data_IF_989209197587
#
_entry.id   IF_989209197587
#
_cell.length_a   1.000
_cell.length_b   1.000
_cell.length_c   1.000
_cell.angle_alpha   90.00
_cell.angle_beta   90.00
_cell.angle_gamma   90.00
#
_symmetry.space_group_name_H-M   'P 1'
#
loop_
_entity.id
_entity.type
_entity.pdbx_description
1 polymer ?
#
# COMPACT_ATOMS: atom_id res chain seq x y z
N UNK A 1 26.34 23.86 54.04
CA UNK A 1 26.48 23.03 53.01
C UNK A 1 25.55 23.08 51.98
N UNK A 2 25.05 23.86 50.79
CA UNK A 2 24.58 24.24 49.54
C UNK A 2 24.56 23.15 48.62
N UNK A 3 23.43 22.81 48.46
CA UNK A 3 23.23 22.22 47.09
C UNK A 3 23.06 22.95 46.00
N UNK A 4 23.00 22.91 44.82
CA UNK A 4 22.46 23.47 44.01
C UNK A 4 22.33 22.55 42.64
N UNK A 5 21.25 22.23 41.91
CA UNK A 5 20.38 22.01 40.68
C UNK A 5 21.81 22.09 39.62
N UNK A 6 21.27 20.49 39.07
CA UNK A 6 20.93 19.82 37.39
C UNK A 6 19.71 19.01 36.96
N UNK A 7 18.95 20.02 36.62
CA UNK A 7 18.45 19.83 35.09
C UNK A 7 18.17 18.29 34.62
N UNK A 8 17.18 17.64 34.59
CA UNK A 8 16.36 18.16 33.33
C UNK A 8 16.17 17.17 32.37
N UNK A 9 15.13 16.47 32.33
CA UNK A 9 15.03 15.20 31.02
C UNK A 9 13.55 15.26 30.64
N UNK A 10 13.11 15.70 29.60
CA UNK A 10 11.92 15.86 29.35
C UNK A 10 11.50 14.51 28.25
N UNK A 11 10.43 14.33 28.89
CA UNK A 11 9.43 13.11 28.33
C UNK A 11 9.15 13.48 27.05
N UNK A 12 9.55 12.74 26.14
CA UNK A 12 9.61 12.42 24.52
C UNK A 12 7.87 11.75 24.25
N UNK A 13 7.10 13.42 24.02
CA UNK A 13 5.61 13.14 23.66
C UNK A 13 6.39 11.87 21.95
N UNK A 14 5.55 11.31 22.02
CA UNK A 14 5.59 10.53 20.54
C UNK A 14 4.94 11.38 19.69
N UNK A 15 5.92 11.62 18.64
CA UNK A 15 5.58 12.49 17.32
C UNK A 15 4.49 12.09 16.48
N UNK A 16 3.44 12.77 16.62
CA UNK A 16 1.44 12.72 16.29
C UNK A 16 2.47 12.88 14.81
N UNK A 17 2.29 11.95 14.25
CA UNK A 17 2.46 11.69 12.20
C UNK A 17 1.08 12.52 12.26
N UNK A 18 1.71 13.65 11.53
CA UNK A 18 0.39 14.56 11.01
C UNK A 18 -0.35 14.29 9.67
N UNK A 19 -0.95 13.78 10.01
CA UNK A 19 -2.61 14.04 9.31
C UNK A 19 -3.35 14.63 10.28
N UNK A 20 -4.31 15.33 9.20
CA UNK A 20 -5.42 15.97 9.93
C UNK A 20 -6.23 15.14 10.82
N UNK A 21 -6.26 15.48 11.56
CA UNK A 21 -7.00 14.59 12.90
C UNK A 21 -8.78 15.01 12.72
N UNK A 22 -9.33 15.27 11.40
CA UNK A 22 -10.44 15.74 11.13
C UNK A 22 -10.68 14.80 10.35
N UNK A 23 -12.48 14.58 10.28
CA UNK A 23 -13.51 13.63 9.77
C UNK A 23 -13.27 14.53 8.47
N UNK A 24 -12.81 13.46 7.78
CA UNK A 24 -13.35 13.86 6.40
C UNK A 24 -14.25 12.99 5.92
N UNK A 25 -15.96 13.66 5.57
CA UNK A 25 -17.01 12.65 4.37
C UNK A 25 -16.81 12.40 3.16
N UNK A 26 -15.39 12.96 2.67
CA UNK A 26 -14.96 12.90 1.34
C UNK A 26 -14.40 11.75 1.10
N UNK A 27 -15.47 10.58 0.59
CA UNK A 27 -14.55 9.21 0.03
C UNK A 27 -14.54 9.20 -1.26
N UNK A 28 -13.62 8.45 -1.78
CA UNK A 28 -12.97 8.58 -3.31
C UNK A 28 -13.70 7.18 -4.26
N UNK A 29 -15.09 7.95 -4.57
CA UNK A 29 -16.08 7.83 -5.70
C UNK A 29 -15.53 6.82 -6.53
N UNK A 30 -14.28 7.17 -7.28
CA UNK A 30 -13.56 6.37 -8.12
C UNK A 30 -12.30 5.17 -7.68
N UNK A 31 -12.19 5.36 -6.25
CA UNK A 31 -11.10 4.00 -5.96
C UNK A 31 -9.89 5.40 -5.29
N UNK A 32 -9.03 4.27 -5.38
CA UNK A 32 -7.67 5.43 -4.70
C UNK A 32 -6.66 4.55 -5.50
N UNK A 33 -5.39 5.33 -5.91
CA UNK A 33 -4.49 4.98 -7.08
C UNK A 33 -3.15 5.37 -6.20
N UNK A 34 -2.10 4.15 -6.55
CA UNK A 34 -0.72 4.68 -6.16
C UNK A 34 0.20 4.05 -6.75
N UNK A 35 1.15 4.92 -7.48
CA UNK A 35 2.27 5.25 -8.21
C UNK A 35 3.39 4.14 -7.37
N UNK A 36 3.71 2.80 -7.20
CA UNK A 36 4.95 2.50 -6.66
C UNK A 36 5.84 2.72 -7.58
N UNK A 37 6.96 3.38 -6.97
CA UNK A 37 8.39 3.34 -7.28
C UNK A 37 9.44 2.18 -6.94
N UNK A 38 10.51 1.27 -7.37
CA UNK A 38 11.41 0.79 -6.84
C UNK A 38 12.24 1.31 -5.63
N UNK A 39 12.49 0.84 -4.82
CA UNK A 39 13.19 1.75 -3.10
C UNK A 39 14.77 1.40 -4.31
N UNK A 40 15.54 0.06 -4.68
CA UNK A 40 16.66 -0.19 -4.96
C UNK A 40 16.36 -0.55 -6.79
N UNK A 41 16.50 0.32 -7.36
CA UNK A 41 16.31 0.26 -8.84
C UNK A 41 17.59 -0.59 -9.21
N UNK A 42 18.76 -0.79 -8.58
CA UNK A 42 19.97 -1.49 -9.23
C UNK A 42 19.95 -2.84 -8.35
N UNK A 43 19.10 -3.12 -7.18
CA UNK A 43 18.72 -4.38 -6.51
C UNK A 43 17.49 -5.25 -6.60
N UNK A 44 16.68 -4.38 -7.40
CA UNK A 44 15.47 -5.20 -7.21
C UNK A 44 14.94 -5.27 -9.04
N UNK A 45 14.38 -6.67 -8.92
CA UNK A 45 14.01 -7.61 -10.12
C UNK A 45 12.75 -6.81 -10.87
N UNK A 46 12.59 -5.66 -9.87
CA UNK A 46 11.36 -5.06 -10.64
C UNK A 46 11.72 -3.60 -10.95
N UNK A 47 12.12 -3.77 -12.36
CA UNK A 47 12.71 -1.92 -12.43
C UNK A 47 11.97 -0.95 -13.19
N UNK A 48 10.59 -1.55 -12.97
CA UNK A 48 9.52 -0.80 -13.55
C UNK A 48 8.68 0.13 -12.64
N UNK A 49 8.66 0.92 -12.58
CA UNK A 49 7.35 1.63 -11.64
C UNK A 49 6.18 0.98 -11.73
N UNK A 50 5.28 0.79 -11.11
CA UNK A 50 3.89 0.21 -11.11
C UNK A 50 2.75 1.19 -10.65
N UNK A 51 1.30 1.19 -10.96
CA UNK A 51 0.44 1.92 -10.83
C UNK A 51 -0.88 0.65 -10.10
N UNK A 52 -0.90 0.71 -8.66
CA UNK A 52 -2.02 -0.07 -7.94
C UNK A 52 -3.33 1.06 -7.46
N UNK A 53 -4.26 0.09 -8.30
CA UNK A 53 -5.51 0.71 -8.05
C UNK A 53 -6.56 0.25 -7.07
N UNK A 54 -7.28 0.66 -6.39
CA UNK A 54 -7.96 0.00 -5.09
C UNK A 54 -9.18 0.54 -5.18
N UNK A 55 -10.63 -0.45 -5.74
CA UNK A 55 -11.53 0.26 -6.13
C UNK A 55 -12.80 -0.37 -4.66
N UNK A 56 -13.69 0.23 -4.69
CA UNK A 56 -14.72 -0.34 -3.71
C UNK A 56 -15.55 -1.67 -4.49
N UNK A 57 -15.38 -2.67 -4.38
CA UNK A 57 -16.75 -4.08 -5.16
C UNK A 57 -17.71 -4.00 -4.56
N UNK A 58 -18.73 -3.53 -4.78
CA UNK A 58 -20.17 -3.87 -3.98
C UNK A 58 -20.61 -5.14 -4.92
N UNK A 59 -20.78 -5.99 -4.54
CA UNK A 59 -21.25 -7.53 -4.64
C UNK A 59 -22.48 -7.82 -4.09
N UNK A 60 -23.69 -8.42 -4.51
CA UNK A 60 -24.66 -8.67 -3.77
C UNK A 60 -24.36 -9.71 -2.00
N UNK A 61 -23.32 -10.18 -2.04
CA UNK A 61 -23.22 -10.60 -0.36
C UNK A 61 -21.93 -10.24 0.13
N UNK A 62 -20.97 -9.88 -0.59
CA UNK A 62 -19.83 -8.75 -0.09
C UNK A 62 -19.32 -7.51 -0.13
N UNK A 63 -19.25 -6.79 0.43
CA UNK A 63 -18.41 -5.35 0.09
C UNK A 63 -16.93 -5.89 0.20
N UNK A 64 -16.10 -5.67 -0.52
CA UNK A 64 -14.65 -6.00 -0.65
C UNK A 64 -14.03 -4.42 -1.18
N UNK A 65 -12.73 -4.55 -1.85
CA UNK A 65 -11.70 -3.86 -2.62
C UNK A 65 -11.17 -4.60 -3.84
N UNK A 66 -11.52 -4.07 -4.78
CA UNK A 66 -10.69 -5.01 -6.13
C UNK A 66 -9.72 -4.40 -6.15
N UNK A 67 -8.55 -4.63 -5.68
CA UNK A 67 -7.01 -4.02 -6.32
C UNK A 67 -6.56 -4.69 -7.49
N UNK A 68 -5.93 -4.01 -8.50
CA UNK A 68 -5.19 -4.05 -9.65
C UNK A 68 -4.00 -3.40 -9.69
N UNK A 69 -3.41 -4.26 -10.39
CA UNK A 69 -1.64 -3.54 -10.48
C UNK A 69 -1.58 -3.55 -11.91
N UNK A 70 -1.38 -2.52 -12.48
CA UNK A 70 -1.35 -2.02 -13.88
C UNK A 70 0.14 -1.28 -14.19
N UNK A 71 0.85 -1.79 -15.42
CA UNK A 71 1.61 -0.55 -15.89
C UNK A 71 1.49 0.71 -16.29
N UNK A 72 2.18 1.57 -16.17
CA UNK A 72 2.00 3.12 -15.90
C UNK A 72 1.85 3.51 -16.98
N UNK A 73 1.01 3.96 -17.75
CA UNK A 73 0.68 4.24 -19.35
C UNK A 73 1.61 4.97 -19.88
N UNK A 74 2.25 5.61 -19.68
CA UNK A 74 3.64 6.32 -19.82
C UNK A 74 4.96 5.73 -20.50
N UNK A 75 4.88 4.54 -19.84
CA UNK A 75 6.22 3.52 -20.22
C UNK A 75 5.98 3.81 -21.74
N UNK A 76 7.31 3.60 -22.39
CA UNK A 76 7.58 3.08 -23.44
C UNK A 76 6.97 2.08 -24.21
N UNK A 77 6.28 1.31 -24.81
CA UNK A 77 5.27 -0.07 -25.15
C UNK A 77 6.78 -1.29 -26.22
N UNK A 78 7.77 -0.54 -26.33
CA UNK A 78 8.68 -0.91 -27.27
C UNK A 78 9.96 -1.92 -26.38
N UNK A 79 9.90 -2.04 -24.95
CA UNK A 79 10.43 -2.83 -24.54
C UNK A 79 9.78 -4.37 -24.43
N UNK A 80 8.77 -4.60 -25.14
CA UNK A 80 8.53 -6.03 -25.25
C UNK A 80 9.69 -7.10 -26.09
N UNK A 81 10.28 -7.74 -25.02
CA UNK A 81 10.66 -8.92 -25.55
C UNK A 81 11.18 -9.41 -23.80
N UNK A 82 11.53 -10.25 -23.52
CA UNK A 82 12.51 -10.92 -22.26
C UNK A 82 11.92 -10.98 -20.69
N UNK A 83 11.32 -10.25 -20.01
CA UNK A 83 11.01 -9.80 -19.17
C UNK A 83 10.29 -10.74 -18.48
N UNK A 84 10.39 -11.72 -17.35
CA UNK A 84 9.13 -12.58 -16.72
C UNK A 84 7.95 -11.84 -16.41
N UNK A 85 6.79 -12.14 -16.63
CA UNK A 85 5.70 -11.14 -15.94
C UNK A 85 5.88 -10.84 -14.45
N UNK A 86 6.02 -9.64 -14.52
CA UNK A 86 6.14 -9.13 -12.78
C UNK A 86 5.61 -9.80 -11.46
N UNK A 87 3.80 -10.46 -12.20
CA UNK A 87 3.37 -11.12 -11.39
C UNK A 87 3.74 -12.35 -10.69
N UNK A 88 4.21 -12.84 -11.18
CA UNK A 88 4.60 -14.18 -10.13
C UNK A 88 5.83 -13.72 -9.47
N UNK A 89 6.68 -12.68 -9.80
CA UNK A 89 7.56 -12.29 -8.72
C UNK A 89 6.78 -11.64 -6.91
N UNK A 90 5.46 -11.23 -7.58
CA UNK A 90 4.27 -10.20 -6.69
C UNK A 90 3.96 -11.67 -5.22
N UNK A 91 3.86 -12.95 -5.79
CA UNK A 91 3.01 -13.69 -5.28
C UNK A 91 3.69 -14.26 -4.08
N UNK A 92 4.83 -13.98 -4.02
CA UNK A 92 6.21 -13.76 -2.81
C UNK A 92 5.76 -12.78 -1.69
N UNK A 93 5.37 -11.78 -2.69
CA UNK A 93 5.36 -10.44 -1.62
C UNK A 93 3.79 -10.15 -0.90
N UNK A 94 3.86 -9.36 0.05
CA UNK A 94 2.76 -8.20 0.91
C UNK A 94 2.79 -7.52 0.55
N UNK A 95 1.57 -6.56 0.38
CA UNK A 95 1.01 -4.82 0.85
C UNK A 95 1.05 -4.54 2.13
N UNK A 96 1.87 -3.65 2.35
CA UNK A 96 1.86 -3.17 3.39
C UNK A 96 1.09 -1.64 3.17
N UNK A 97 0.35 -1.05 4.31
CA UNK A 97 -0.05 0.53 3.96
C UNK A 97 -0.22 0.87 6.32
N UNK A 98 1.16 1.76 5.42
CA UNK A 98 1.77 2.80 6.77
C UNK A 98 0.59 4.06 6.93
N UNK A 99 0.53 3.81 8.77
CA UNK A 99 0.36 5.26 8.86
C UNK A 99 0.73 6.45 8.49
N UNK A 100 1.80 6.71 8.05
CA UNK A 100 2.92 8.12 7.58
C UNK A 100 2.38 7.86 6.32
N UNK A 101 2.46 9.09 4.88
CA UNK A 101 2.75 8.90 3.80
C UNK A 101 4.22 9.82 3.38
N UNK A 102 5.17 9.19 4.27
CA UNK A 102 6.75 9.47 4.50
C UNK A 102 7.36 8.42 3.21
N UNK A 103 7.73 9.34 2.59
CA UNK A 103 8.96 8.42 1.53
C UNK A 103 10.03 8.44 2.02
N UNK A 104 10.49 9.64 2.65
CA UNK A 104 11.92 9.34 3.22
C UNK A 104 12.00 8.44 3.86
N UNK A 105 13.52 7.87 3.27
CA UNK A 105 14.20 6.61 4.14
C UNK A 105 14.60 6.85 5.61
N UNK A 106 14.25 6.16 6.43
CA UNK A 106 14.66 6.47 7.81
C UNK A 106 14.06 5.33 8.61
N UNK A 107 14.47 5.01 9.54
CA UNK A 107 15.11 3.49 10.81
C UNK A 107 14.24 3.96 11.45
N UNK A 108 13.14 5.02 11.86
CA UNK A 108 11.91 5.78 12.56
C UNK A 108 10.67 5.45 11.81
N UNK A 109 10.83 5.98 10.92
CA UNK A 109 9.88 5.70 10.01
C UNK A 109 9.79 4.04 10.00
N UNK A 110 10.35 3.25 9.80
CA UNK A 110 10.37 1.98 9.38
C UNK A 110 10.00 1.13 10.45
N UNK A 111 10.24 1.63 11.65
CA UNK A 111 9.74 0.68 12.91
C UNK A 111 8.31 0.96 13.21
N UNK A 112 7.09 1.67 12.41
CA UNK A 112 6.42 1.92 12.64
C UNK A 112 5.17 0.85 12.45
N UNK A 113 4.55 0.39 12.71
CA UNK A 113 3.82 -1.26 12.25
C UNK A 113 2.92 -0.82 11.34
N UNK A 114 2.58 -1.63 10.13
CA UNK A 114 1.90 -0.90 9.21
C UNK A 114 0.31 -1.21 9.99
N UNK A 115 -0.52 -0.28 8.88
CA UNK A 115 -2.19 -0.27 9.61
C UNK A 115 -2.48 -1.41 8.79
N UNK A 116 -2.28 -1.67 7.59
CA UNK A 116 -2.86 -2.75 7.21
C UNK A 116 -1.55 -3.80 6.48
N UNK A 117 -2.01 -5.22 6.41
CA UNK A 117 -0.62 -5.94 5.74
C UNK A 117 -1.97 -6.96 4.88
N UNK A 118 -1.69 -7.90 4.03
CA UNK A 118 -2.27 -8.48 3.29
C UNK A 118 -1.32 -8.98 1.90
N UNK A 119 -1.33 -10.44 1.70
CA UNK A 119 -0.76 -11.22 0.73
C UNK A 119 -1.14 -11.15 -0.83
N UNK A 120 0.28 -11.32 -1.13
CA UNK A 120 -0.54 -11.20 -3.15
C UNK A 120 -0.25 -12.50 -3.62
N UNK A 121 -0.54 -13.43 -2.90
CA UNK A 121 -0.80 -14.61 -3.42
C UNK A 121 -1.54 -15.17 -3.97
N UNK A 122 -2.98 -14.65 -4.07
CA UNK A 122 -4.31 -14.60 -4.58
C UNK A 122 -4.38 -13.87 -6.04
N UNK A 123 -3.48 -13.23 -6.38
CA UNK A 123 -3.07 -12.64 -7.76
C UNK A 123 -3.32 -13.52 -9.26
N UNK A 124 -4.47 -13.04 -9.51
CA UNK A 124 -5.11 -13.88 -11.00
C UNK A 124 -4.51 -12.94 -11.99
N UNK A 125 -3.81 -13.75 -12.70
CA UNK A 125 -3.06 -12.75 -14.09
C UNK A 125 -4.32 -12.18 -15.17
N UNK A 126 -4.22 -11.15 -15.58
CA UNK A 126 -5.16 -10.59 -16.49
C UNK A 126 -5.39 -11.26 -17.45
N UNK A 127 -4.91 -12.62 -17.90
CA UNK A 127 -4.55 -13.49 -19.02
C UNK A 127 -6.35 -14.50 -18.94
N UNK A 128 -6.69 -14.25 -16.97
CA UNK A 128 -7.15 -15.75 -16.93
C UNK A 128 -8.71 -14.38 -16.77
N UNK A 129 -8.59 -13.19 -17.07
CA UNK A 129 -9.61 -12.40 -16.38
C UNK A 129 -10.03 -11.25 -17.61
N UNK A 130 -11.56 -12.04 -17.84
CA UNK A 130 -12.14 -11.73 -19.42
C UNK A 130 -12.81 -10.18 -18.74
N UNK A 131 -12.29 -9.05 -19.82
CA UNK A 131 -12.56 -7.87 -19.43
C UNK A 131 -12.17 -6.91 -18.44
N UNK A 132 -10.78 -6.94 -18.49
CA UNK A 132 -9.81 -6.20 -18.33
C UNK A 132 -8.81 -5.16 -19.33
N UNK A 133 -8.85 -4.16 -18.91
CA UNK A 133 -8.01 -2.93 -19.83
C UNK A 133 -6.55 -3.28 -19.86
N UNK A 134 -5.75 -3.64 -21.21
CA UNK A 134 -5.04 -3.92 -21.54
C UNK A 134 -3.61 -3.85 -20.56
N UNK A 135 -3.69 -2.80 -19.75
CA UNK A 135 -3.06 -2.09 -19.11
C UNK A 135 -2.58 -2.58 -17.82
N UNK A 136 -3.83 -3.88 -17.47
CA UNK A 136 -3.68 -4.68 -16.43
C UNK A 136 -2.73 -5.59 -16.41
N UNK A 137 -1.54 -5.84 -14.93
CA UNK A 137 -1.03 -7.28 -15.37
C UNK A 137 -1.65 -8.20 -14.26
N UNK A 138 -2.09 -7.94 -12.68
CA UNK A 138 -3.18 -8.80 -12.42
C UNK A 138 -4.06 -8.20 -11.42
N UNK A 139 -4.83 -9.08 -11.01
CA UNK A 139 -5.75 -8.13 -10.03
C UNK A 139 -6.20 -9.43 -8.45
N UNK A 140 -6.83 -8.79 -7.95
CA UNK A 140 -7.54 -9.45 -6.57
C UNK A 140 -8.56 -8.88 -6.05
N UNK A 141 -9.54 -9.59 -5.49
CA UNK A 141 -10.48 -9.33 -4.41
C UNK A 141 -10.06 -9.50 -2.74
N UNK A 142 -9.79 -8.25 -1.80
CA UNK A 142 -9.66 -8.64 -0.75
C UNK A 142 -10.77 -8.13 -0.06
N UNK A 143 -11.84 -9.27 0.02
CA UNK A 143 -12.75 -9.51 1.24
C UNK A 143 -12.91 -9.72 2.36
N UNK A 144 -13.35 -8.26 3.44
CA UNK A 144 -13.05 -8.54 4.66
C UNK A 144 -13.61 -10.20 5.39
N UNK A 145 -12.61 -10.72 5.65
CA UNK A 145 -13.21 -12.05 6.34
C UNK A 145 -14.07 -11.92 7.74
N UNK A 146 -15.21 -12.13 6.84
CA UNK A 146 -16.46 -12.21 8.51
C UNK A 146 -16.34 -13.73 9.26
N UNK A 147 -15.49 -14.38 9.12
CA UNK A 147 -15.93 -15.71 10.06
C UNK A 147 -14.46 -15.85 10.61
N UNK A 148 -13.57 -14.74 10.99
CA UNK A 148 -12.52 -14.80 12.37
C UNK A 148 -13.41 -14.36 13.58
N UNK A 149 -13.99 -14.68 14.56
CA UNK A 149 -14.51 -14.45 15.13
C UNK A 149 -13.73 -13.65 16.70
N UNK A 150 -12.35 -12.59 15.86
CA UNK A 150 -11.33 -12.00 16.56
C UNK A 150 -10.38 -11.58 16.17
N UNK A 151 -10.56 -11.72 14.61
CA UNK A 151 -9.27 -10.57 13.63
C UNK A 151 -10.02 -9.32 13.59
N UNK A 152 -9.40 -8.32 13.61
CA UNK A 152 -9.48 -6.81 13.42
C UNK A 152 -10.51 -6.76 11.87
N UNK A 153 -11.54 -6.30 11.91
CA UNK A 153 -12.25 -6.08 10.82
C UNK A 153 -11.92 -5.18 9.97
N UNK A 154 -10.99 -5.59 9.13
CA UNK A 154 -9.96 -4.91 7.96
C UNK A 154 -10.39 -4.32 6.73
N UNK A 155 -11.47 -3.38 7.16
CA UNK A 155 -12.36 -2.63 6.21
C UNK A 155 -11.24 -1.87 5.62
N UNK A 156 -10.65 -2.14 4.73
CA UNK A 156 -10.19 -0.59 3.57
C UNK A 156 -11.20 0.36 3.37
N UNK A 157 -10.43 1.49 4.18
CA UNK A 157 -11.62 2.77 4.20
C UNK A 157 -10.47 3.36 3.38
N UNK A 158 -11.17 3.93 1.54
CA UNK A 158 -10.75 4.52 0.63
C UNK A 158 -11.45 5.92 0.85
N UNK A 159 -10.89 6.30 2.15
CA UNK A 159 -11.07 7.83 2.61
C UNK A 159 -10.05 8.46 3.69
N UNK A 160 -9.79 9.63 3.79
CA UNK A 160 -8.60 10.42 4.28
C UNK A 160 -8.21 10.45 6.11
N UNK A 161 -9.44 9.63 6.33
CA UNK A 161 -9.78 9.46 7.94
C UNK A 161 -8.84 9.26 8.95
N UNK A 162 -8.50 9.18 9.95
CA UNK A 162 -7.59 8.58 10.72
C UNK A 162 -7.40 7.09 10.72
N UNK A 163 -8.23 6.25 10.05
CA UNK A 163 -8.66 4.73 9.83
C UNK A 163 -8.41 4.74 8.09
N UNK A 164 -8.34 5.45 7.36
CA UNK A 164 -8.81 6.34 5.77
C UNK A 164 -6.47 5.73 5.51
N UNK A 165 -7.30 5.08 4.21
CA UNK A 165 -5.72 4.73 2.96
C UNK A 165 -5.23 6.09 2.40
N UNK A 166 -6.23 6.71 2.91
CA UNK A 166 -5.16 8.24 1.46
C UNK A 166 -4.22 9.24 1.79
N UNK A 167 -3.03 9.56 1.51
CA UNK A 167 -2.30 9.54 1.99
C UNK A 167 -1.49 8.68 2.82
N UNK A 168 -1.16 7.81 3.16
CA UNK A 168 -0.45 7.15 3.30
C UNK A 168 0.56 6.54 2.45
N UNK A 169 1.35 5.66 2.82
CA UNK A 169 2.25 5.13 2.09
C UNK A 169 1.71 3.64 2.01
N UNK A 170 2.15 3.33 0.59
CA UNK A 170 2.05 1.92 0.41
C UNK A 170 3.12 1.12 0.11
N UNK A 171 3.61 0.18 0.45
CA UNK A 171 4.98 -0.89 0.50
C UNK A 171 4.50 -1.74 -0.48
N UNK A 172 5.38 -2.80 -1.30
CA UNK A 172 5.38 -4.47 -1.76
C UNK A 172 6.84 -4.41 -1.26
N UNK A 173 6.86 -5.64 -0.41
CA UNK A 173 7.88 -6.09 0.83
C UNK A 173 8.09 -7.98 0.35
N UNK A 174 8.80 -7.91 -0.03
CA UNK A 174 9.41 -9.19 -0.68
C UNK A 174 9.40 -10.78 0.77
N UNK A 175 9.37 -11.82 0.22
CA UNK A 175 9.56 -13.05 1.76
C UNK A 175 10.56 -12.63 2.34
N UNK A 176 10.69 -11.98 1.83
CA UNK A 176 12.76 -11.66 2.83
C UNK A 176 12.58 -10.79 3.96
N UNK A 177 11.57 -9.49 3.50
CA UNK A 177 11.60 -8.53 4.27
C UNK A 177 11.93 -7.18 3.87
N UNK A 178 12.20 -7.40 2.50
CA UNK A 178 13.15 -6.24 1.75
C UNK A 178 11.46 -5.35 0.84
N UNK A 179 12.04 -4.69 1.11
CA UNK A 179 11.38 -3.09 0.67
C UNK A 179 11.37 -3.44 -0.87
N UNK A 180 10.59 -3.63 -1.93
CA UNK A 180 10.61 -3.74 -3.30
C UNK A 180 10.10 -2.12 -4.09
N UNK A 181 9.05 -1.88 -3.74
CA UNK A 181 8.97 -1.03 -4.24
C UNK A 181 8.04 0.07 -3.28
N UNK A 182 7.38 1.74 -3.41
CA UNK A 182 6.61 2.05 -2.48
C UNK A 182 6.02 3.36 -2.97
N UNK A 183 5.43 3.96 -2.27
CA UNK A 183 4.38 5.19 -3.09
C UNK A 183 3.57 5.67 -1.77
N UNK A 184 3.04 7.16 -2.28
CA UNK A 184 1.42 7.42 -1.26
C UNK A 184 0.25 7.20 -2.22
N UNK A 185 -0.36 6.73 -1.41
CA UNK A 185 -1.77 6.34 -1.72
C UNK A 185 -2.47 7.81 -2.14
N UNK A 186 -2.69 7.95 -3.39
CA UNK A 186 -4.03 9.24 -4.09
C UNK A 186 -5.61 9.07 -4.00
N UNK A 187 -6.40 10.25 -4.64
CA UNK A 187 -7.43 9.69 -4.73
C UNK A 187 -7.23 9.42 -6.48
N UNK A 188 -8.39 8.27 -6.95
CA UNK A 188 -8.29 7.88 -8.29
C UNK A 188 -9.82 8.38 -8.88
#
# INVERSE_FOLDING_TARGET
>A
MMDPWIEGGQGGQPEKLNMCNGSSARTSKGGATVFLRPVNPEESNAPVDYQITLQEHRSAGAEGIHFSIKRPANGPLEQEQTQPCPVEAFRDCWVEIHPDGDLTPSQHRDRVPPLHRFPLQNLTRWEDLEDISPTTLASMKLIPDQNNHGSVNWKLRLDACETGMIGRRMSIVSATGLRVAEGVIGWN
#
